data_IF_142795347279
#
_entry.id   IF_142795347279
#
_cell.length_a   1.000
_cell.length_b   1.000
_cell.length_c   1.000
_cell.angle_alpha   90.00
_cell.angle_beta   90.00
_cell.angle_gamma   90.00
#
_symmetry.space_group_name_H-M   'P 1'
#
loop_
_entity.id
_entity.type
_entity.pdbx_description
1 polymer ?
#
# COMPACT_ATOMS: atom_id res chain seq x y z
N UNK A 1 -6.96 -2.27 6.15
CA UNK A 1 -7.53 -3.52 5.58
C UNK A 1 -8.34 -4.16 7.40
N UNK A 2 -8.81 -4.93 7.33
CA UNK A 2 -9.16 -5.85 8.12
C UNK A 2 -9.22 -7.18 8.26
N UNK A 3 -8.73 -8.36 8.90
CA UNK A 3 -8.76 -9.84 8.33
C UNK A 3 -8.90 -10.11 9.69
N UNK A 4 -9.20 -11.50 9.54
CA UNK A 4 -9.91 -12.15 11.05
C UNK A 4 -9.03 -13.58 10.39
N UNK A 5 -8.51 -14.26 11.66
CA UNK A 5 -8.39 -15.83 11.44
C UNK A 5 -8.20 -16.68 12.60
N UNK A 6 -7.37 -17.71 12.65
CA UNK A 6 -8.17 -18.82 14.20
C UNK A 6 -6.47 -18.17 14.97
N UNK A 7 -5.43 -18.28 14.52
CA UNK A 7 -4.37 -17.65 14.99
C UNK A 7 -4.15 -16.15 14.39
N UNK A 8 -3.58 -15.66 15.50
CA UNK A 8 -3.09 -13.93 15.65
C UNK A 8 -2.13 -13.89 14.00
N UNK A 9 -1.47 -14.68 13.99
CA UNK A 9 -0.17 -14.69 12.81
C UNK A 9 -0.76 -15.03 11.28
N UNK A 10 -1.87 -15.32 11.34
CA UNK A 10 -2.10 -15.74 10.10
C UNK A 10 -3.11 -14.25 9.35
N UNK A 11 -3.75 -13.73 10.52
CA UNK A 11 -4.45 -12.29 10.73
C UNK A 11 -3.29 -11.69 9.99
N UNK A 12 -2.32 -11.14 10.74
CA UNK A 12 -1.14 -10.34 10.86
C UNK A 12 -0.40 -10.59 9.24
N UNK A 13 -0.09 -11.94 9.25
CA UNK A 13 0.20 -12.32 7.50
C UNK A 13 -0.69 -11.57 6.29
N UNK A 14 -1.94 -12.01 6.83
CA UNK A 14 -3.19 -11.88 5.40
C UNK A 14 -3.12 -9.80 5.36
N UNK A 15 -3.14 -9.32 6.63
CA UNK A 15 -3.30 -7.72 6.48
C UNK A 15 -2.17 -7.52 6.08
N UNK A 16 -0.70 -7.63 6.45
CA UNK A 16 -0.27 -7.39 5.27
C UNK A 16 0.33 -7.83 4.00
N UNK A 17 0.28 -8.23 3.49
CA UNK A 17 -0.29 -8.71 2.15
C UNK A 17 -1.14 -7.93 1.52
N UNK A 18 -2.38 -7.67 1.79
CA UNK A 18 -3.29 -6.77 1.17
C UNK A 18 -3.16 -5.68 1.50
N UNK A 19 -1.94 -4.94 2.17
CA UNK A 19 -1.74 -3.81 2.10
C UNK A 19 -0.46 -3.56 1.30
N UNK A 20 0.13 -4.29 0.93
CA UNK A 20 1.69 -4.26 -0.11
C UNK A 20 0.62 -4.10 -1.28
N UNK A 21 0.15 -5.45 -1.55
CA UNK A 21 -1.00 -5.60 -2.89
C UNK A 21 -1.44 -4.14 -3.34
N UNK A 22 -2.58 -3.43 -2.17
CA UNK A 22 -3.31 -2.57 -2.56
C UNK A 22 -2.14 -1.52 -2.80
N UNK A 23 -1.31 -0.84 -2.68
CA UNK A 23 -0.24 0.25 -2.48
C UNK A 23 0.58 0.20 -4.17
N UNK A 24 0.43 -1.30 -4.17
CA UNK A 24 1.24 -1.25 -5.52
C UNK A 24 0.26 -1.53 -6.90
N UNK A 25 -0.69 -2.31 -6.39
CA UNK A 25 -1.70 -2.13 -7.84
C UNK A 25 -3.05 -1.37 -8.04
N UNK A 26 -3.36 -0.59 -6.85
CA UNK A 26 -4.49 -0.34 -6.68
C UNK A 26 -4.17 1.34 -7.62
N UNK A 27 -5.77 1.42 -8.52
CA UNK A 27 -4.96 2.66 -8.66
C UNK A 27 -5.15 4.10 -8.35
N UNK A 28 -4.54 4.51 -7.24
CA UNK A 28 -4.69 5.87 -6.88
C UNK A 28 -3.79 6.38 -7.32
N UNK A 29 -4.15 8.15 -7.30
CA UNK A 29 -3.69 9.17 -7.43
C UNK A 29 -3.75 10.25 -6.45
N UNK A 30 -2.60 10.49 -5.54
CA UNK A 30 -2.52 11.49 -4.49
C UNK A 30 -2.19 13.13 -4.94
N UNK A 31 -2.68 14.15 -4.90
CA UNK A 31 -2.66 15.25 -5.43
C UNK A 31 -2.31 15.98 -4.41
N UNK A 32 -1.06 16.64 -4.11
CA UNK A 32 -0.53 17.68 -3.11
C UNK A 32 -0.83 19.07 -3.94
N UNK A 33 -1.24 19.94 -3.02
CA UNK A 33 -1.31 21.13 -2.64
C UNK A 33 -0.48 22.54 -1.96
N UNK A 34 0.11 23.06 -2.44
CA UNK A 34 1.21 23.56 -1.81
C UNK A 34 1.65 24.98 -2.42
N UNK A 35 2.20 26.24 -1.13
CA UNK A 35 1.86 27.61 -1.67
C UNK A 35 2.89 27.65 -3.06
N UNK A 36 3.60 26.97 -3.54
CA UNK A 36 4.37 26.56 -4.80
C UNK A 36 3.35 26.33 -6.14
N UNK A 37 2.60 25.72 -5.89
CA UNK A 37 1.78 24.97 -6.87
C UNK A 37 1.12 23.81 -6.21
N UNK A 38 0.38 22.95 -7.36
CA UNK A 38 -0.10 21.21 -7.16
C UNK A 38 0.29 20.75 -8.11
N UNK A 39 1.08 19.51 -7.70
CA UNK A 39 1.62 18.59 -8.30
C UNK A 39 1.05 17.16 -7.48
N UNK A 40 1.30 15.83 -8.33
CA UNK A 40 0.83 14.43 -8.45
C UNK A 40 2.06 14.02 -7.94
N UNK A 41 1.58 13.14 -6.87
CA UNK A 41 2.74 12.42 -5.83
C UNK A 41 2.69 11.09 -6.97
N UNK A 42 4.52 10.85 -7.14
CA UNK A 42 4.54 9.80 -8.20
C UNK A 42 4.87 8.44 -6.84
N UNK A 43 4.08 7.28 -7.65
CA UNK A 43 4.42 5.68 -7.08
C UNK A 43 5.58 5.80 -6.56
N UNK A 44 5.85 4.82 -5.35
CA UNK A 44 7.31 5.19 -4.78
C UNK A 44 7.95 3.42 -5.52
N UNK A 45 8.95 3.54 -5.62
CA UNK A 45 9.88 2.23 -6.04
C UNK A 45 9.56 0.81 -4.78
N UNK A 46 9.63 1.63 -3.72
CA UNK A 46 9.45 0.42 -2.56
C UNK A 46 7.99 -0.73 -2.47
N UNK A 47 7.16 0.16 -2.76
CA UNK A 47 5.82 -0.69 -2.63
C UNK A 47 5.83 -1.54 -3.79
N UNK A 48 6.76 -1.31 -4.90
CA UNK A 48 6.68 -2.87 -5.73
C UNK A 48 7.64 -3.69 -5.06
N UNK A 49 8.53 -3.34 -4.09
CA UNK A 49 9.57 -4.17 -3.87
C UNK A 49 9.35 -5.08 -3.01
N UNK A 50 7.73 -4.03 -2.03
CA UNK A 50 7.34 -4.46 -0.75
C UNK A 50 6.78 -6.16 -1.62
N UNK A 51 5.65 -6.02 -2.78
CA UNK A 51 5.16 -7.27 -3.74
C UNK A 51 6.10 -8.11 -3.39
N UNK A 52 7.60 -8.84 -3.53
CA UNK A 52 8.55 -9.53 -4.06
C UNK A 52 8.52 -10.50 -2.73
N UNK A 53 8.24 -9.93 -1.52
CA UNK A 53 8.76 -11.01 -0.49
C UNK A 53 7.48 -11.95 -0.08
N UNK A 54 6.46 -11.95 -1.17
CA UNK A 54 4.92 -12.47 -1.42
C UNK A 54 4.96 -13.43 -2.08
#
# INVERSE_FOLDING_TARGET
VATAAAHRADAFQAAEFLMDYLKSRAPFWKKEITAEGAAWVAAKAEDETALGRW
#
